data_IF_553664557141
#
_entry.id   IF_553664557141
#
_cell.length_a   1.000
_cell.length_b   1.000
_cell.length_c   1.000
_cell.angle_alpha   90.00
_cell.angle_beta   90.00
_cell.angle_gamma   90.00
#
_symmetry.space_group_name_H-M   'P 1'
#
loop_
_entity.id
_entity.type
_entity.pdbx_description
1 polymer ?
#
# COMPACT_ATOMS: atom_id res chain seq x y z
N UNK A 1 -8.24 -28.20 -17.81
CA UNK A 1 -7.89 -27.29 -17.02
C UNK A 1 -6.43 -28.40 -16.83
N UNK A 2 -5.18 -27.43 -17.11
CA UNK A 2 -3.98 -28.03 -16.23
C UNK A 2 -3.80 -28.95 -14.85
N UNK A 3 -3.57 -29.79 -14.87
CA UNK A 3 -3.22 -30.06 -13.22
C UNK A 3 -2.78 -29.20 -12.53
N UNK A 4 -1.58 -28.44 -12.94
CA UNK A 4 -1.20 -26.90 -12.44
C UNK A 4 -2.25 -25.69 -12.45
N UNK A 5 -3.09 -25.48 -12.69
CA UNK A 5 -4.24 -24.13 -13.16
C UNK A 5 -4.89 -24.99 -12.24
N UNK A 6 -5.53 -26.14 -11.90
CA UNK A 6 -6.52 -26.76 -10.96
C UNK A 6 -5.73 -26.99 -9.11
N UNK A 7 -4.39 -27.26 -9.20
CA UNK A 7 -3.50 -27.14 -7.71
C UNK A 7 -3.48 -25.37 -7.40
N UNK A 8 -3.01 -24.11 -8.48
CA UNK A 8 -3.34 -23.15 -8.56
C UNK A 8 -3.92 -22.56 -7.67
N UNK A 9 -5.44 -22.88 -8.10
CA UNK A 9 -6.79 -22.62 -7.55
C UNK A 9 -7.46 -22.78 -5.90
N UNK A 10 -6.96 -24.33 -5.70
CA UNK A 10 -6.99 -24.95 -4.65
C UNK A 10 -6.11 -23.93 -3.28
N UNK A 11 -4.84 -23.67 -3.78
CA UNK A 11 -3.95 -23.28 -3.29
C UNK A 11 -4.41 -21.78 -2.83
N UNK A 12 -5.15 -20.77 -3.95
CA UNK A 12 -5.35 -20.14 -3.10
C UNK A 12 -6.88 -19.87 -2.68
N UNK A 13 -7.57 -20.83 -3.00
CA UNK A 13 -8.79 -21.06 -2.49
C UNK A 13 -8.69 -21.13 -0.96
N UNK A 14 -7.98 -22.32 -0.22
CA UNK A 14 -7.33 -22.32 0.51
C UNK A 14 -6.51 -21.14 1.23
N UNK A 15 -5.76 -20.63 0.88
CA UNK A 15 -5.51 -19.33 1.44
C UNK A 15 -6.42 -18.06 2.01
N UNK A 16 -7.13 -18.10 0.70
CA UNK A 16 -8.45 -17.13 1.39
C UNK A 16 -9.21 -17.76 1.99
N UNK A 17 -9.50 -19.19 2.27
CA UNK A 17 -9.89 -19.44 2.99
C UNK A 17 -9.44 -19.15 4.70
N UNK A 18 -8.23 -19.72 5.00
CA UNK A 18 -7.70 -19.16 6.15
C UNK A 18 -7.80 -17.84 6.42
N UNK A 19 -7.52 -16.82 5.51
CA UNK A 19 -7.24 -15.31 5.94
C UNK A 19 -8.91 -15.28 6.14
N UNK A 20 -10.00 -15.42 5.41
CA UNK A 20 -11.48 -15.28 6.16
C UNK A 20 -11.37 -15.91 7.49
N UNK A 21 -11.14 -16.94 7.58
CA UNK A 21 -11.34 -16.85 8.92
C UNK A 21 -10.55 -17.20 10.45
N UNK A 22 -9.04 -16.48 9.88
CA UNK A 22 -8.62 -15.42 10.96
C UNK A 22 -9.05 -14.99 11.81
N UNK A 23 -9.99 -14.00 11.77
CA UNK A 23 -10.71 -13.12 12.98
C UNK A 23 -11.65 -14.21 13.95
N UNK A 24 -12.03 -15.48 13.53
CA UNK A 24 -12.71 -16.04 14.28
C UNK A 24 -11.99 -16.47 15.50
N UNK A 25 -10.36 -17.16 15.33
CA UNK A 25 -9.24 -17.49 15.93
C UNK A 25 -8.54 -16.09 16.86
N UNK A 26 -8.70 -15.16 16.14
CA UNK A 26 -7.67 -13.96 17.00
C UNK A 26 -8.79 -12.99 17.62
N UNK A 27 -10.23 -12.79 17.26
CA UNK A 27 -11.31 -11.57 17.26
C UNK A 27 -10.73 -11.26 18.63
N UNK A 28 -10.80 -12.20 19.65
CA UNK A 28 -10.95 -12.10 21.49
C UNK A 28 -9.89 -11.56 21.92
N UNK A 29 -8.84 -10.93 21.06
CA UNK A 29 -7.70 -10.31 21.17
C UNK A 29 -7.61 -8.69 20.61
N UNK A 30 -8.02 -7.89 20.91
CA UNK A 30 -8.25 -6.67 20.07
C UNK A 30 -6.60 -6.26 19.45
N UNK A 31 -5.84 -6.22 20.50
CA UNK A 31 -4.38 -5.91 19.94
C UNK A 31 -3.95 -6.64 18.95
N UNK A 32 -4.34 -7.87 18.99
CA UNK A 32 -3.94 -8.56 17.59
C UNK A 32 -4.96 -8.58 16.43
N UNK A 33 -5.93 -8.23 16.50
CA UNK A 33 -6.23 -7.65 15.34
C UNK A 33 -6.35 -6.20 14.88
N UNK A 34 -6.02 -5.15 15.83
CA UNK A 34 -5.34 -3.92 15.44
C UNK A 34 -4.10 -4.37 14.21
N UNK A 35 -3.26 -4.97 14.89
CA UNK A 35 -2.13 -5.04 14.60
C UNK A 35 -2.33 -5.93 13.16
N UNK A 36 -3.04 -7.03 12.77
CA UNK A 36 -3.69 -7.55 11.69
C UNK A 36 -4.22 -6.66 10.86
N UNK A 37 -4.93 -6.23 11.28
CA UNK A 37 -5.54 -4.64 10.34
C UNK A 37 -4.48 -3.66 9.64
N UNK A 38 -3.52 -3.25 10.38
CA UNK A 38 -2.67 -2.91 9.89
C UNK A 38 -1.66 -3.12 8.94
N UNK A 39 -1.74 -4.40 9.34
CA UNK A 39 -1.03 -5.11 8.77
C UNK A 39 -1.51 -4.99 6.91
N UNK A 40 -2.70 -5.61 6.81
CA UNK A 40 -3.63 -5.35 5.32
C UNK A 40 -3.81 -4.31 4.72
N UNK A 41 -3.79 -2.99 6.00
CA UNK A 41 -3.38 -1.64 5.22
C UNK A 41 -2.23 -1.29 4.48
N UNK A 42 -1.20 -1.70 5.35
CA UNK A 42 0.35 -1.27 4.72
C UNK A 42 0.56 -1.94 2.91
N UNK A 43 -0.36 -3.43 3.20
CA UNK A 43 0.06 -4.58 2.25
C UNK A 43 -0.73 -3.78 1.09
N UNK A 44 -1.96 -3.22 1.54
CA UNK A 44 -2.88 -2.35 0.74
C UNK A 44 -2.31 -1.10 -0.39
N UNK A 45 -1.80 -0.19 0.55
CA UNK A 45 -0.86 0.38 0.14
C UNK A 45 0.70 0.46 -0.60
N UNK A 46 0.84 -0.34 -0.41
CA UNK A 46 2.33 -0.94 -0.91
C UNK A 46 2.14 -1.27 -1.80
N UNK A 47 0.54 -2.24 -2.45
CA UNK A 47 0.36 -2.50 -3.65
C UNK A 47 -0.05 -1.83 -4.59
N UNK A 48 -0.62 -0.55 -3.94
CA UNK A 48 -1.06 0.40 -4.91
C UNK A 48 0.03 0.84 -5.24
N UNK A 49 1.04 0.76 -4.41
CA UNK A 49 2.66 1.93 -4.88
C UNK A 49 3.08 1.33 -5.78
N UNK A 50 2.92 -0.06 -6.08
CA UNK A 50 3.76 -1.01 -6.75
C UNK A 50 3.33 -0.53 -8.39
N UNK A 51 2.53 0.05 -8.48
CA UNK A 51 1.46 0.48 -9.88
C UNK A 51 2.73 1.52 -10.25
N UNK A 52 2.80 2.73 -9.58
CA UNK A 52 4.23 3.89 -10.50
C UNK A 52 5.32 3.37 -9.64
N UNK A 53 5.77 2.91 -8.36
CA UNK A 53 6.92 2.84 -7.70
C UNK A 53 7.62 1.52 -9.05
N UNK A 54 6.82 0.38 -8.65
CA UNK A 54 7.46 -1.03 -9.17
C UNK A 54 6.88 -1.06 -10.86
N UNK A 55 6.18 -0.94 -11.32
CA UNK A 55 6.24 -0.75 -12.80
C UNK A 55 6.44 0.14 -13.69
N UNK A 56 6.25 1.83 -13.38
CA UNK A 56 7.18 2.86 -13.99
C UNK A 56 8.62 3.23 -13.12
N UNK A 57 9.14 2.26 -12.11
CA UNK A 57 10.41 2.78 -11.78
C UNK A 57 10.36 4.18 -10.73
N UNK A 58 9.11 4.41 -10.86
CA UNK A 58 9.19 6.27 -10.38
C UNK A 58 9.28 5.86 -8.78
N UNK A 59 10.15 6.70 -8.38
CA UNK A 59 10.04 6.32 -6.70
C UNK A 59 9.03 7.21 -6.22
N UNK A 60 8.36 7.20 -5.37
CA UNK A 60 6.92 8.24 -5.02
C UNK A 60 7.03 7.68 -3.57
N UNK A 61 7.51 8.97 -2.64
CA UNK A 61 7.46 9.36 -1.31
C UNK A 61 6.06 9.88 -0.20
N UNK A 62 5.00 9.95 -1.41
CA UNK A 62 3.80 10.87 -0.69
C UNK A 62 2.61 10.03 -0.61
N UNK A 63 3.05 8.59 -0.22
CA UNK A 63 1.85 7.51 0.39
C UNK A 63 1.00 8.71 1.23
N UNK A 64 1.94 8.60 2.41
CA UNK A 64 0.93 9.56 3.38
C UNK A 64 0.19 10.55 3.24
N UNK A 65 0.45 11.39 2.30
CA UNK A 65 -0.17 12.53 1.18
C UNK A 65 -1.48 12.28 1.04
N UNK A 66 -1.65 11.36 0.35
CA UNK A 66 -2.76 10.48 -0.31
C UNK A 66 -3.99 10.26 0.94
N UNK A 67 -3.01 9.51 1.65
CA UNK A 67 -3.90 8.71 2.84
C UNK A 67 -4.54 9.73 3.59
N UNK A 68 -3.68 11.22 4.19
CA UNK A 68 -3.62 11.72 5.06
C UNK A 68 -5.38 12.64 4.36
N UNK A 69 -4.70 13.14 2.75
CA UNK A 69 -6.12 14.04 2.06
C UNK A 69 -7.26 13.12 2.06
N UNK A 70 -7.38 12.03 1.86
CA UNK A 70 -8.54 11.00 2.09
C UNK A 70 -9.29 10.78 3.66
N UNK A 71 -8.59 11.11 4.50
CA UNK A 71 -8.73 10.49 5.96
C UNK A 71 -9.46 11.94 6.32
N UNK A 72 -8.16 13.23 6.03
CA UNK A 72 -9.63 14.84 6.55
C UNK A 72 -10.65 15.06 5.44
N UNK A 73 -10.59 14.63 4.20
CA UNK A 73 -11.75 14.79 3.31
C UNK A 73 -13.03 14.13 3.90
N UNK A 74 -12.67 12.54 4.04
CA UNK A 74 -14.40 11.30 4.69
C UNK A 74 -14.45 12.37 6.52
N UNK A 75 -13.41 12.80 7.00
CA UNK A 75 -13.51 12.80 8.71
C UNK A 75 -14.20 14.26 8.33
N UNK A 76 -13.81 15.42 7.77
CA UNK A 76 -14.51 16.88 7.71
C UNK A 76 -16.05 16.61 7.21
N UNK A 77 -16.64 15.60 6.01
CA UNK A 77 -17.47 15.55 5.34
C UNK A 77 -18.56 14.84 6.41
N UNK A 78 -18.03 13.47 7.12
CA UNK A 78 -18.83 13.09 8.25
C UNK A 78 -19.02 14.02 9.44
N UNK A 79 -18.15 14.89 10.38
CA UNK A 79 -18.19 15.46 10.74
C UNK A 79 -19.24 17.03 10.58
N UNK A 80 -19.10 17.61 9.27
CA UNK A 80 -19.47 18.96 8.82
C UNK A 80 -21.02 18.47 8.23
N UNK A 81 -21.29 17.58 7.88
CA UNK A 81 -22.44 16.87 6.72
C UNK A 81 -22.66 15.83 6.90
N UNK A 82 -22.39 15.09 8.16
CA UNK A 82 -23.42 13.68 8.67
C UNK A 82 -22.69 12.72 7.58
N UNK A 83 -21.63 12.74 6.41
CA UNK A 83 -21.90 12.23 5.34
C UNK A 83 -21.20 10.87 5.81
N UNK A 84 -21.75 9.71 5.15
CA UNK A 84 -20.92 8.48 5.59
C UNK A 84 -19.50 8.10 4.89
N UNK A 85 -19.16 7.56 5.80
CA UNK A 85 -17.31 7.91 5.58
C UNK A 85 -17.07 6.63 4.07
N UNK A 86 -18.28 5.82 3.87
CA UNK A 86 -18.39 5.28 2.73
C UNK A 86 -18.40 5.68 1.49
N UNK A 87 -19.21 6.74 1.18
CA UNK A 87 -18.71 7.76 0.49
C UNK A 87 -17.58 8.68 0.78
N UNK A 88 -17.23 8.97 1.74
CA UNK A 88 -15.99 9.18 1.76
C UNK A 88 -14.84 8.68 1.18
N UNK A 89 -14.47 7.42 1.26
CA UNK A 89 -13.31 6.37 0.74
C UNK A 89 -13.92 6.95 -0.64
N UNK A 90 -14.66 7.12 -1.77
CA UNK A 90 -14.82 7.73 -2.90
C UNK A 90 -14.21 9.34 -2.91
N UNK A 91 -14.80 10.03 -2.40
CA UNK A 91 -14.60 11.42 -3.04
C UNK A 91 -13.22 12.10 -1.87
N UNK A 92 -12.54 11.09 -1.05
CA UNK A 92 -11.23 11.23 -0.26
C UNK A 92 -10.08 10.40 -1.30
N UNK A 93 -10.53 9.45 -1.67
CA UNK A 93 -10.19 8.54 -3.29
C UNK A 93 -9.58 9.76 -4.43
N UNK A 94 -10.83 10.84 -4.63
CA UNK A 94 -11.04 11.67 -5.78
C UNK A 94 -10.02 12.58 -5.81
N UNK A 95 -10.24 13.09 -4.29
CA UNK A 95 -9.81 14.36 -4.03
C UNK A 95 -7.73 13.82 -3.94
N UNK A 96 -7.16 13.09 -3.36
CA UNK A 96 -5.88 12.41 -3.64
C UNK A 96 -5.43 12.48 -4.75
N UNK A 97 -6.97 11.45 -5.84
CA UNK A 97 -6.52 11.51 -7.31
C UNK A 97 -5.95 12.98 -8.14
N UNK A 98 -7.14 14.05 -7.81
CA UNK A 98 -7.59 15.21 -8.23
C UNK A 98 -5.87 15.96 -7.93
N UNK A 99 -5.12 16.08 -6.51
CA UNK A 99 -4.15 16.43 -5.60
C UNK A 99 -2.60 15.62 -7.00
N UNK A 100 -3.17 14.72 -6.45
CA UNK A 100 -1.83 13.54 -7.34
C UNK A 100 -1.29 13.95 -8.84
N UNK A 101 -3.03 14.62 -9.10
CA UNK A 101 -2.58 14.66 -10.88
C UNK A 101 -2.23 16.68 -10.94
N UNK A 102 -2.61 17.13 -10.06
CA UNK A 102 -2.59 18.96 -9.78
C UNK A 102 -0.44 18.87 -9.98
N UNK A 103 -0.36 17.97 -8.67
CA UNK A 103 1.40 17.75 -9.01
C UNK A 103 2.15 17.11 -9.85
N UNK A 104 2.01 16.01 -10.12
CA UNK A 104 2.03 15.17 -11.01
C UNK A 104 2.42 15.69 -12.57
N UNK A 105 1.67 16.53 -12.83
CA UNK A 105 1.08 16.50 -14.12
C UNK A 105 2.66 17.78 -14.39
N UNK A 106 2.99 19.00 -13.16
CA UNK A 106 3.86 19.50 -13.81
C UNK A 106 5.28 18.58 -13.57
N UNK A 107 5.31 18.13 -12.93
CA UNK A 107 6.66 17.03 -12.23
C UNK A 107 6.72 16.49 -13.49
N UNK A 108 6.10 15.64 -14.04
CA UNK A 108 6.60 14.68 -15.70
C UNK A 108 6.44 15.74 -16.22
N UNK A 109 5.90 16.68 -16.38
CA UNK A 109 5.77 17.11 -18.08
C UNK A 109 7.43 18.21 -18.07
N UNK A 110 7.88 18.31 -16.56
CA UNK A 110 9.71 19.41 -16.92
C UNK A 110 10.34 17.93 -16.63
N UNK A 111 10.14 16.70 -17.08
CA UNK A 111 10.96 15.71 -17.07
C UNK A 111 11.61 15.82 -15.45
N UNK A 112 11.19 15.65 -14.75
CA UNK A 112 11.86 15.34 -13.51
C UNK A 112 12.13 13.97 -13.21
N UNK A 113 13.27 13.80 -13.09
CA UNK A 113 13.89 12.40 -12.71
C UNK A 113 13.31 11.50 -11.37
N UNK A 114 14.06 10.69 -11.60
CA UNK A 114 13.35 9.57 -10.24
C UNK A 114 14.08 10.24 -8.98
N UNK A 115 15.42 10.69 -8.13
CA UNK A 115 15.75 11.30 -6.82
C UNK A 115 14.96 12.35 -7.00
N UNK A 116 14.79 13.22 -8.43
CA UNK A 116 14.20 14.25 -7.60
C UNK A 116 12.88 14.44 -7.42
N UNK A 117 12.00 13.34 -7.82
CA UNK A 117 10.74 13.32 -7.73
C UNK A 117 10.30 12.61 -6.74
N UNK A 118 11.37 11.67 -5.78
CA UNK A 118 11.34 11.50 -4.46
C UNK A 118 11.46 12.41 -3.69
N UNK A 119 12.31 13.68 -3.63
CA UNK A 119 12.82 14.51 -2.99
C UNK A 119 11.64 15.44 -2.92
N UNK A 120 10.93 15.63 -3.89
CA UNK A 120 9.74 16.51 -4.25
C UNK A 120 8.56 15.83 -3.81
N UNK A 121 8.27 14.60 -3.84
CA UNK A 121 7.26 13.96 -3.34
C UNK A 121 7.12 13.53 -1.60
N UNK A 122 8.15 13.83 -1.43
CA UNK A 122 8.63 13.63 0.43
C UNK A 122 8.06 14.91 0.86
N UNK A 123 8.30 16.36 -0.06
CA UNK A 123 8.55 17.25 0.57
C UNK A 123 7.36 17.81 0.59
N UNK A 124 6.35 17.08 -0.41
CA UNK A 124 4.65 17.28 -0.75
C UNK A 124 4.53 17.07 0.77
N UNK A 125 4.88 15.90 1.23
CA UNK A 125 3.83 15.35 2.67
C UNK A 125 3.98 16.40 3.79
N UNK A 126 5.94 16.90 3.89
CA UNK A 126 5.68 18.03 5.29
C UNK A 126 4.99 19.19 4.77
N UNK A 127 4.96 19.82 3.61
CA UNK A 127 3.87 20.84 3.23
C UNK A 127 2.52 20.46 3.44
N UNK A 128 1.98 19.67 3.53
CA UNK A 128 0.55 19.06 3.88
C UNK A 128 0.50 18.93 5.01
N UNK A 129 1.31 18.32 5.89
CA UNK A 129 1.37 18.03 7.30
C UNK A 129 1.33 19.60 8.07
N UNK A 130 1.99 20.56 7.87
CA UNK A 130 2.26 22.14 8.04
C UNK A 130 0.82 22.61 7.48
N UNK A 131 0.59 22.75 6.36
CA UNK A 131 -0.31 23.49 5.84
C UNK A 131 -1.89 22.78 6.69
N UNK A 132 -2.08 21.86 7.14
CA UNK A 132 -3.58 20.96 7.75
C UNK A 132 -2.83 21.85 9.34
N UNK A 133 -1.66 21.70 9.77
CA UNK A 133 -1.51 22.42 11.22
C UNK A 133 -1.90 23.67 11.29
N UNK A 134 -1.88 24.56 10.33
CA UNK A 134 -2.16 25.89 10.21
C UNK A 134 -3.55 26.50 10.01
N UNK A 135 -4.51 24.87 9.79
CA UNK A 135 -5.32 25.26 8.97
C UNK A 135 -6.71 24.59 10.12
N UNK A 136 -7.07 25.41 10.69
CA UNK A 136 -7.75 25.55 12.46
C UNK A 136 -9.28 25.21 11.37
N UNK A 137 -9.82 25.48 11.04
CA UNK A 137 -10.85 24.71 10.50
C UNK A 137 -11.40 23.27 10.44
N UNK A 138 -10.09 23.04 9.54
CA UNK A 138 -10.25 21.59 9.16
C UNK A 138 -9.34 20.83 9.72
N UNK A 139 -7.83 21.07 9.90
CA UNK A 139 -7.21 20.31 10.64
C UNK A 139 -6.93 21.12 11.93
N UNK A 140 -5.90 21.75 12.21
CA UNK A 140 -4.75 22.44 13.42
C UNK A 140 -4.51 21.38 14.58
N UNK A 141 -3.76 22.20 15.13
CA UNK A 141 -2.73 21.42 15.96
C UNK A 141 -3.35 20.37 17.00
N UNK A 142 -4.54 19.89 16.83
CA UNK A 142 -5.26 19.15 17.88
C UNK A 142 -5.92 18.08 17.37
N UNK A 143 -6.02 16.95 17.53
CA UNK A 143 -6.99 16.04 17.43
C UNK A 143 -8.35 16.08 17.35
N UNK A 144 -8.70 15.67 16.32
CA UNK A 144 -10.13 16.01 15.86
C UNK A 144 -11.13 14.64 15.86
N UNK A 145 -11.99 14.08 17.28
CA UNK A 145 -12.74 13.13 17.12
C UNK A 145 -14.08 13.00 15.88
N UNK A 146 -13.99 11.63 15.57
CA UNK A 146 -14.72 11.03 14.70
C UNK A 146 -16.14 11.26 15.78
N UNK A 147 -17.60 11.64 15.40
CA UNK A 147 -18.63 11.52 16.01
C UNK A 147 -18.84 10.15 16.49
N UNK A 148 -18.96 10.26 18.04
CA UNK A 148 -19.26 8.56 18.60
C UNK A 148 -20.59 7.94 18.51
N UNK A 149 -20.27 6.73 18.04
CA UNK A 149 -21.52 5.87 18.10
C UNK A 149 -20.94 4.59 18.57
N UNK A 150 -21.80 3.89 19.23
CA UNK A 150 -21.62 2.50 19.62
C UNK A 150 -21.47 1.60 18.71
N UNK A 151 -22.43 1.27 17.51
CA UNK A 151 -23.07 0.85 16.49
C UNK A 151 -23.56 1.59 15.55
N UNK A 152 -22.29 1.72 14.45
CA UNK A 152 -23.61 2.50 13.03
C UNK A 152 -22.53 1.56 12.06
N UNK A 153 -23.32 1.10 11.32
CA UNK A 153 -22.90 0.68 9.87
C UNK A 153 -22.70 2.00 8.59
N UNK A 154 -23.73 2.80 9.18
CA UNK A 154 -23.41 4.03 8.22
C UNK A 154 -22.58 5.01 8.53
N UNK A 155 -21.97 5.13 10.00
CA UNK A 155 -20.69 5.84 10.49
C UNK A 155 -19.37 5.27 10.88
N UNK A 156 -19.65 3.94 10.03
CA UNK A 156 -18.23 2.93 9.92
C UNK A 156 -17.82 2.96 11.40
N UNK A 157 -18.55 2.83 12.14
CA UNK A 157 -18.43 2.52 13.79
C UNK A 157 -18.66 1.28 14.63
N UNK A 158 -17.71 0.50 14.78
CA UNK A 158 -17.89 -0.96 15.38
C UNK A 158 -17.32 -0.98 16.61
N UNK A 159 -18.48 -1.67 17.67
CA UNK A 159 -17.72 -2.32 18.93
C UNK A 159 -16.71 -3.12 19.09
N UNK A 160 -15.99 -3.94 17.44
CA UNK A 160 -14.97 -4.90 17.42
C UNK A 160 -13.93 -4.12 16.07
N UNK A 161 -12.69 -4.34 16.20
CA UNK A 161 -12.20 -4.26 14.94
C UNK A 161 -12.55 -5.19 14.09
N UNK A 162 -13.03 -6.42 13.86
CA UNK A 162 -13.33 -7.49 13.07
C UNK A 162 -13.82 -6.78 11.81
N UNK A 163 -14.71 -5.60 11.86
CA UNK A 163 -15.34 -5.48 10.12
C UNK A 163 -14.30 -4.59 9.91
N UNK A 164 -13.59 -3.69 10.53
CA UNK A 164 -11.93 -3.12 9.94
C UNK A 164 -11.56 -4.14 9.38
N UNK A 165 -10.72 -5.32 10.07
CA UNK A 165 -10.48 -6.14 8.93
C UNK A 165 -10.75 -6.42 7.95
N UNK A 166 -12.25 -6.94 7.82
CA UNK A 166 -13.09 -7.01 6.36
C UNK A 166 -12.97 -6.18 5.43
N UNK A 167 -12.94 -4.67 5.95
CA UNK A 167 -13.00 -3.74 4.93
C UNK A 167 -11.28 -3.37 4.47
N UNK A 168 -10.00 -3.59 4.66
CA UNK A 168 -8.66 -3.55 5.07
C UNK A 168 -8.81 -5.13 4.25
N UNK A 169 -9.06 -5.92 4.44
CA UNK A 169 -9.08 -6.86 3.20
C UNK A 169 -9.62 -6.91 1.85
N UNK A 170 -11.03 -6.53 1.93
CA UNK A 170 -11.88 -6.45 1.05
C UNK A 170 -10.75 -4.79 -0.22
N UNK A 171 -10.02 -3.91 0.69
CA UNK A 171 -9.33 -2.96 -0.02
C UNK A 171 -7.76 -3.46 -0.69
N UNK A 172 -7.49 -4.43 0.02
CA UNK A 172 -6.56 -4.89 -0.87
C UNK A 172 -6.42 -5.90 -1.55
N UNK A 173 -7.45 -6.68 -1.30
CA UNK A 173 -8.26 -7.08 -2.92
C UNK A 173 -8.43 -6.65 -4.03
N UNK A 174 -8.81 -5.79 -3.49
CA UNK A 174 -9.41 -4.30 -4.82
C UNK A 174 -7.64 -3.68 -5.42
N UNK A 175 -6.86 -3.36 -4.79
CA UNK A 175 -5.64 -2.66 -5.01
C UNK A 175 -4.94 -4.34 -5.84
N UNK A 176 -5.25 -5.24 -5.30
CA UNK A 176 -4.52 -6.69 -5.95
C UNK A 176 -4.90 -6.80 -7.40
N UNK A 177 -6.59 -6.37 -6.92
CA UNK A 177 -7.16 -6.94 -8.95
C UNK A 177 -6.55 -5.55 -9.75
N UNK A 178 -6.76 -4.40 -9.39
CA UNK A 178 -6.31 -3.12 -9.88
C UNK A 178 -5.23 -3.51 -10.61
N UNK A 179 -4.08 -3.95 -9.70
CA UNK A 179 -2.72 -4.15 -9.95
C UNK A 179 -2.43 -5.30 -11.17
N UNK A 180 -3.19 -6.21 -11.13
CA UNK A 180 -2.85 -7.13 -11.89
C UNK A 180 -4.09 -6.69 -13.36
N UNK A 181 -4.93 -6.43 -13.29
CA UNK A 181 -5.53 -5.40 -14.42
C UNK A 181 -4.80 -4.43 -14.91
N UNK A 182 -4.02 -3.38 -14.35
CA UNK A 182 -3.05 -2.55 -15.30
C UNK A 182 -1.57 -3.45 -15.59
N UNK A 183 -1.47 -4.30 -14.85
CA UNK A 183 -0.34 -5.34 -15.50
C UNK A 183 -0.23 -6.02 -16.61
N UNK A 184 -1.79 -6.39 -17.36
CA UNK A 184 -2.13 -7.07 -18.44
C UNK A 184 -2.60 -6.21 -19.43
N UNK A 185 -2.45 -5.08 -18.55
CA UNK A 185 -3.04 -3.59 -19.92
C UNK A 185 -2.43 -3.26 -20.84
N UNK A 186 -2.55 -2.15 -21.91
CA UNK A 186 -1.99 -1.08 -22.47
C UNK A 186 -0.83 -0.60 -21.63
N UNK A 187 -1.49 -0.07 -20.71
CA UNK A 187 -0.97 1.24 -19.79
C UNK A 187 0.01 0.30 -18.92
N UNK A 188 0.04 -0.98 -18.27
CA UNK A 188 1.62 -1.52 -17.93
C UNK A 188 2.73 -2.09 -18.96
N UNK A 189 1.92 -2.46 -20.25
CA UNK A 189 3.42 -2.37 -20.91
C UNK A 189 3.82 -1.39 -21.13
N UNK A 190 3.33 0.00 -21.25
CA UNK A 190 4.36 1.16 -21.22
C UNK A 190 4.75 1.78 -20.21
N UNK A 191 4.08 1.20 -19.03
CA UNK A 191 4.46 2.01 -17.89
C UNK A 191 5.83 0.93 -17.40
N UNK A 192 5.90 -0.55 -17.76
CA UNK A 192 7.28 -0.73 -17.68
C UNK A 192 7.93 -0.89 -18.76
N UNK A 193 7.69 -0.19 -19.80
CA UNK A 193 8.98 -0.17 -20.81
C UNK A 193 9.43 1.45 -20.48
N UNK A 194 8.59 2.35 -19.82
CA UNK A 194 9.52 3.71 -19.23
C UNK A 194 10.22 3.26 -18.27
N UNK A 195 9.62 2.66 -16.91
CA UNK A 195 10.75 1.62 -16.30
C UNK A 195 12.04 0.97 -16.22
N UNK A 196 11.98 0.34 -17.57
CA UNK A 196 14.13 0.03 -18.46
C UNK A 196 13.90 0.91 -18.70
N UNK A 197 13.56 1.71 -19.64
CA UNK A 197 14.46 3.06 -19.99
C UNK A 197 13.12 4.05 -20.77
N UNK A 198 13.04 5.09 -20.42
CA UNK A 198 12.22 6.34 -20.58
C UNK A 198 12.54 6.68 -21.85
N UNK A 199 13.39 7.41 -21.98
CA UNK A 199 14.12 7.80 -23.51
C UNK A 199 13.70 6.88 -24.13
N UNK A 200 14.37 5.61 -24.50
CA UNK A 200 13.46 4.60 -25.50
C UNK A 200 12.61 4.86 -25.75
N UNK A 201 11.68 4.60 -24.81
CA UNK A 201 10.04 4.18 -25.15
C UNK A 201 9.45 5.62 -25.58
N UNK A 202 9.57 6.71 -25.12
CA UNK A 202 9.14 7.81 -25.89
C UNK A 202 9.68 7.96 -27.58
N UNK A 203 11.26 7.74 -27.53
CA UNK A 203 11.38 7.47 -29.32
C UNK A 203 10.04 6.72 -29.56
N UNK A 204 9.90 5.55 -28.91
CA UNK A 204 8.95 4.36 -30.02
C UNK A 204 7.50 5.23 -29.72
N UNK A 205 7.14 6.64 -28.89
CA UNK A 205 6.25 7.02 -29.37
C UNK A 205 5.11 6.88 -27.69
N UNK A 206 5.61 6.21 -26.86
CA UNK A 206 5.00 6.20 -26.10
C UNK A 206 4.81 7.39 -25.09
N UNK A 207 3.45 8.08 -24.67
CA UNK A 207 3.87 9.47 -24.07
C UNK A 207 4.06 9.07 -22.34
N UNK A 208 5.28 9.51 -21.82
CA UNK A 208 5.46 9.07 -20.71
C UNK A 208 4.94 9.67 -19.38
N UNK A 209 4.69 11.40 -19.96
CA UNK A 209 3.64 12.03 -19.04
C UNK A 209 2.37 11.64 -18.45
N UNK A 210 1.57 10.94 -19.36
CA UNK A 210 0.63 10.63 -19.92
C UNK A 210 0.09 8.92 -19.07
N UNK A 211 1.15 8.33 -18.98
CA UNK A 211 1.21 7.28 -18.63
C UNK A 211 1.01 7.14 -16.99
N UNK A 212 2.80 7.65 -16.68
CA UNK A 212 3.29 7.77 -15.54
C UNK A 212 1.94 8.37 -14.47
N UNK A 213 1.03 9.85 -14.95
CA UNK A 213 0.02 10.53 -14.14
C UNK A 213 -0.55 9.61 -14.41
N UNK A 214 -1.42 9.04 -15.40
CA UNK A 214 -2.42 7.58 -14.80
C UNK A 214 -2.51 6.65 -13.37
N UNK A 215 -1.01 6.38 -13.67
CA UNK A 215 -0.76 5.68 -12.88
C UNK A 215 -0.61 6.45 -11.25
N UNK A 216 -0.08 7.29 -11.41
CA UNK A 216 -0.01 8.03 -10.12
C UNK A 216 -1.31 8.33 -9.33
N UNK A 217 -2.30 8.79 -10.47
CA UNK A 217 -3.64 9.09 -9.89
C UNK A 217 -4.75 7.42 -9.80
N UNK A 218 -4.54 6.35 -10.28
CA UNK A 218 -4.89 5.47 -9.55
C UNK A 218 -4.28 4.88 -8.33
N UNK A 219 -3.40 5.05 -8.12
CA UNK A 219 -2.54 4.80 -7.09
C UNK A 219 -2.84 5.79 -5.65
N UNK A 220 -2.76 7.17 -5.97
CA UNK A 220 -3.65 8.02 -5.19
C UNK A 220 -4.89 7.82 -4.85
N UNK A 221 -5.57 7.65 -6.05
CA UNK A 221 -6.72 6.86 -5.83
C UNK A 221 -7.35 6.23 -4.35
N UNK A 222 -6.62 4.87 -4.46
CA UNK A 222 -6.69 3.79 -3.95
C UNK A 222 -6.10 4.40 -2.08
N UNK A 223 -5.31 4.72 -1.92
CA UNK A 223 -4.00 5.18 -0.88
C UNK A 223 -5.47 6.82 -0.07
N UNK A 224 -6.04 7.23 -1.12
CA UNK A 224 -7.17 8.20 -0.26
C UNK A 224 -8.38 7.33 0.46
N UNK A 225 -9.21 6.50 -0.81
CA UNK A 225 -9.90 5.62 -0.14
C UNK A 225 -9.39 4.78 1.23
N UNK A 226 -8.31 4.75 1.37
CA UNK A 226 -7.41 3.88 2.10
C UNK A 226 -7.69 4.92 3.81
N UNK A 227 -7.29 5.96 3.08
CA UNK A 227 -7.82 6.96 4.36
C UNK A 227 -8.67 7.55 5.28
N UNK A 228 -9.34 6.84 4.35
CA UNK A 228 -11.32 7.32 4.92
C UNK A 228 -10.96 5.81 6.00
N UNK A 229 -11.10 5.07 5.61
CA UNK A 229 -11.27 3.68 6.57
C UNK A 229 -10.11 3.94 7.61
N UNK A 230 -9.09 4.24 7.50
CA UNK A 230 -7.58 4.53 8.49
C UNK A 230 -8.37 5.56 9.50
N UNK A 231 -9.12 6.88 9.16
CA UNK A 231 -10.04 7.73 10.09
C UNK A 231 -10.84 7.16 11.01
N UNK A 232 -11.79 6.44 10.20
CA UNK A 232 -12.71 5.39 11.17
C UNK A 232 -11.99 4.72 11.99
N UNK A 233 -10.88 3.83 11.61
CA UNK A 233 -10.53 2.83 12.72
C UNK A 233 -9.70 3.62 13.75
N UNK A 234 -9.37 4.50 13.99
CA UNK A 234 -8.73 5.32 15.06
C UNK A 234 -9.86 5.93 15.56
N UNK A 235 -10.71 6.56 14.64
CA UNK A 235 -11.31 7.45 15.25
C UNK A 235 -11.09 8.89 15.11
N UNK A 236 -10.25 9.46 14.83
CA UNK A 236 -9.62 10.67 14.37
C UNK A 236 -9.36 10.87 13.86
N UNK A 237 -8.88 12.40 13.38
CA UNK A 237 -7.97 12.86 12.49
C UNK A 237 -6.93 13.98 13.21
N UNK A 238 -5.97 13.71 12.38
CA UNK A 238 -5.04 14.55 13.05
C UNK A 238 -3.83 14.98 11.99
N UNK A 239 -2.99 15.80 11.56
CA UNK A 239 -2.19 16.19 10.88
C UNK A 239 -0.72 15.51 10.80
N UNK A 240 -0.54 14.79 11.74
CA UNK A 240 0.88 13.43 11.95
C UNK A 240 0.12 12.13 10.87
N UNK A 241 -1.09 12.29 10.46
CA UNK A 241 -1.23 11.17 9.39
C UNK A 241 -0.41 11.50 8.06
N UNK A 242 0.20 12.71 8.01
CA UNK A 242 0.75 13.18 6.78
C UNK A 242 2.39 12.65 7.40
N UNK A 243 2.83 11.41 7.37
CA UNK A 243 4.35 11.16 7.68
C UNK A 243 4.85 10.74 6.78
N UNK A 244 6.22 11.29 6.66
CA UNK A 244 7.30 11.23 5.88
C UNK A 244 7.65 9.29 6.02
N UNK A 245 7.82 9.34 7.20
CA UNK A 245 8.29 7.73 7.75
C UNK A 245 7.42 6.84 7.05
N UNK A 246 6.29 6.74 7.42
CA UNK A 246 4.89 5.78 6.91
C UNK A 246 5.07 6.57 5.42
N UNK A 247 5.26 7.10 4.32
CA UNK A 247 5.02 6.91 2.51
C UNK A 247 6.66 6.06 2.89
N UNK A 248 7.57 6.35 3.34
CA UNK A 248 8.99 5.71 3.15
C UNK A 248 9.03 4.11 3.35
N UNK A 249 8.51 4.09 4.57
CA UNK A 249 7.68 2.04 4.81
C UNK A 249 7.09 1.53 3.54
N UNK A 250 5.99 2.31 3.31
CA UNK A 250 5.09 1.97 2.29
C UNK A 250 6.10 1.81 0.66
N UNK A 251 7.31 2.66 0.59
CA UNK A 251 7.85 2.54 -0.95
C UNK A 251 8.71 1.30 -0.42
N UNK A 252 9.79 1.50 0.51
CA UNK A 252 9.83 -0.15 1.26
C UNK A 252 9.75 -1.35 1.10
N UNK A 253 8.75 -1.42 1.28
CA UNK A 253 7.41 -2.73 1.30
C UNK A 253 7.70 -2.81 0.07
N UNK A 254 7.57 -2.01 -0.99
CA UNK A 254 7.42 -2.07 -2.52
C UNK A 254 8.17 -2.82 -2.89
N UNK A 255 9.85 -1.84 -2.32
CA UNK A 255 10.67 -2.51 -3.72
C UNK A 255 11.02 -3.38 -2.24
N UNK A 256 11.41 -4.00 -1.24
CA UNK A 256 11.96 -5.42 -0.47
C UNK A 256 11.02 -6.47 -0.94
N UNK A 257 9.71 -5.85 -1.36
CA UNK A 257 9.05 -7.38 -1.89
C UNK A 257 9.29 -7.54 -3.14
N UNK A 258 10.08 -6.41 -4.15
CA UNK A 258 10.23 -7.07 -5.40
C UNK A 258 9.15 -6.35 -6.00
N UNK A 259 10.16 -4.93 -7.21
CA UNK A 259 9.42 -3.95 -7.71
C UNK A 259 8.43 -4.89 -9.03
N UNK A 260 7.20 -4.55 -9.12
CA UNK A 260 6.70 -4.95 -10.26
C UNK A 260 6.00 -6.58 -10.26
N UNK A 261 6.39 -7.06 -8.98
CA UNK A 261 5.85 -8.12 -8.89
C UNK A 261 4.55 -7.70 -7.95
N UNK A 262 3.40 -8.52 -8.28
CA UNK A 262 2.03 -8.13 -7.80
C UNK A 262 1.96 -8.41 -6.39
N UNK A 263 2.19 -9.80 -5.85
CA UNK A 263 2.35 -10.01 -4.54
C UNK A 263 2.95 -9.86 -3.79
N UNK A 264 3.94 -9.07 -4.82
CA UNK A 264 5.66 -8.88 -3.71
C UNK A 264 5.49 -8.00 -2.31
N UNK A 265 4.86 -6.92 -2.70
CA UNK A 265 4.18 -5.75 -1.75
C UNK A 265 3.64 -6.67 -0.60
N UNK A 266 2.72 -7.63 -0.84
CA UNK A 266 1.88 -8.19 0.39
C UNK A 266 2.47 -9.12 1.39
N UNK A 267 3.58 -9.62 0.38
CA UNK A 267 4.66 -10.73 1.27
C UNK A 267 5.83 -9.86 2.04
N UNK A 268 5.74 -8.84 1.61
CA UNK A 268 6.82 -8.04 2.70
C UNK A 268 6.06 -7.23 3.80
N UNK A 269 4.92 -6.73 3.72
CA UNK A 269 3.97 -6.52 4.24
C UNK A 269 3.81 -7.41 5.38
N UNK A 270 3.12 -8.41 5.12
CA UNK A 270 3.61 -9.86 5.53
C UNK A 270 4.32 -10.01 6.70
N UNK A 271 5.67 -10.23 6.32
CA UNK A 271 6.98 -10.48 6.98
C UNK A 271 7.42 -8.90 8.05
N UNK A 272 7.32 -7.85 7.21
CA UNK A 272 8.27 -6.68 7.60
C UNK A 272 7.40 -6.13 8.80
N UNK A 273 6.08 -5.63 8.62
CA UNK A 273 4.91 -5.25 9.25
C UNK A 273 4.89 -5.67 10.45
N UNK A 274 4.83 -7.11 10.51
CA UNK A 274 4.60 -7.93 11.81
C UNK A 274 5.90 -7.54 12.24
N UNK A 275 6.83 -8.30 11.69
CA UNK A 275 8.16 -8.56 12.53
C UNK A 275 8.38 -7.19 13.17
N UNK A 276 7.83 -5.33 12.75
CA UNK A 276 7.97 -4.25 13.23
C UNK A 276 6.77 -4.25 14.51
N UNK A 277 5.97 -4.39 14.07
CA UNK A 277 4.72 -4.45 15.22
C UNK A 277 5.29 -5.71 16.81
N UNK A 278 5.47 -6.55 16.22
CA UNK A 278 5.91 -7.25 17.25
C UNK A 278 7.57 -7.06 18.31
N UNK A 279 8.44 -6.66 17.09
CA UNK A 279 9.58 -5.98 17.78
C UNK A 279 9.11 -4.69 19.03
N UNK A 280 8.15 -3.65 18.42
CA UNK A 280 7.25 -2.80 18.76
C UNK A 280 7.14 -2.98 20.66
N UNK A 281 6.42 -3.96 20.27
CA UNK A 281 5.52 -4.81 21.36
C UNK A 281 6.61 -5.16 22.48
N UNK A 282 7.31 -5.65 22.20
CA UNK A 282 8.60 -6.34 22.90
C UNK A 282 9.50 -5.19 23.89
N UNK A 283 9.62 -4.84 22.79
CA UNK A 283 10.81 -3.70 23.03
C UNK A 283 10.75 -2.22 23.52
N UNK A 284 9.64 -2.07 22.99
CA UNK A 284 8.46 -0.85 23.58
C UNK A 284 9.05 -0.30 24.61
N UNK A 285 8.77 0.97 24.71
CA UNK A 285 9.22 1.97 26.11
C UNK A 285 10.83 2.34 26.45
N UNK A 286 11.43 1.51 27.32
CA UNK A 286 12.72 1.86 27.81
C UNK A 286 13.51 2.02 26.66
N UNK A 287 13.50 0.95 25.67
CA UNK A 287 14.18 0.70 24.56
C UNK A 287 13.61 0.77 23.16
N UNK A 288 12.88 1.87 22.93
CA UNK A 288 12.39 2.40 21.48
C UNK A 288 13.31 2.41 21.12
N UNK A 289 14.53 2.90 20.98
CA UNK A 289 15.20 3.06 20.00
C UNK A 289 16.08 1.77 19.34
N UNK A 290 16.23 0.85 20.32
CA UNK A 290 16.68 -0.44 19.66
C UNK A 290 15.51 -1.31 18.69
N UNK A 291 14.17 -1.47 18.83
CA UNK A 291 13.67 -1.67 18.30
C UNK A 291 13.65 -1.22 16.64
N UNK A 292 14.08 0.32 16.29
CA UNK A 292 14.73 0.88 15.37
C UNK A 292 15.78 0.07 14.58
N UNK A 293 16.53 -0.20 15.17
CA UNK A 293 17.88 -0.33 15.25
C UNK A 293 17.89 -2.06 14.32
N UNK A 294 17.13 -2.72 15.46
CA UNK A 294 17.28 -4.19 14.80
C UNK A 294 16.30 -4.07 13.52
N UNK A 295 14.92 -3.40 13.55
CA UNK A 295 14.29 -3.06 12.83
C UNK A 295 14.87 -2.79 11.22
N UNK A 296 16.06 -1.82 10.98
CA UNK A 296 16.66 -1.23 10.25
C UNK A 296 17.51 -2.46 9.76
N UNK A 297 18.46 -3.20 10.73
CA UNK A 297 19.20 -4.46 10.48
C UNK A 297 18.59 -5.55 9.96
N UNK A 298 17.52 -5.47 10.07
CA UNK A 298 16.68 -6.89 9.31
C UNK A 298 16.74 -6.32 7.73
N UNK A 299 15.83 -4.65 7.39
CA UNK A 299 15.84 -4.16 6.13
C UNK A 299 17.13 -4.19 5.75
N UNK A 300 18.13 -4.01 6.25
CA UNK A 300 19.48 -3.98 5.19
C UNK A 300 20.01 -5.57 4.82
N UNK A 301 19.79 -6.42 5.57
CA UNK A 301 20.35 -7.57 5.22
C UNK A 301 19.39 -8.22 4.27
N UNK A 302 17.92 -8.20 4.37
CA UNK A 302 16.92 -8.44 3.15
C UNK A 302 17.97 -8.00 1.60
N UNK A 303 17.80 -6.53 2.05
CA UNK A 303 18.28 -5.99 1.24
C UNK A 303 19.63 -6.13 0.27
N UNK A 304 20.80 -6.55 1.10
CA UNK A 304 22.15 -7.06 0.88
C UNK A 304 21.64 -8.85 0.37
N UNK A 305 21.11 -9.68 0.74
CA UNK A 305 20.57 -10.81 0.58
C UNK A 305 20.06 -11.01 -0.82
N UNK A 306 18.82 -10.23 -1.20
CA UNK A 306 17.88 -10.64 -2.26
C UNK A 306 17.86 -9.30 -2.61
N UNK A 307 18.62 -8.59 -3.54
CA UNK A 307 17.95 -7.02 -4.15
C UNK A 307 16.94 -7.33 -5.17
N UNK A 308 16.81 -8.59 -5.76
CA UNK A 308 15.47 -8.96 -6.32
C UNK A 308 14.24 -8.82 -5.46
N UNK A 309 14.48 -8.76 -4.55
CA UNK A 309 13.26 -8.80 -3.68
C UNK A 309 12.59 -10.43 -3.22
N UNK A 310 11.75 -10.40 -2.15
CA UNK A 310 11.45 -11.27 -0.98
C UNK A 310 10.82 -12.20 -1.81
N UNK A 311 10.18 -11.52 -2.50
CA UNK A 311 8.92 -12.65 -3.47
C UNK A 311 9.53 -13.47 -4.42
N UNK A 312 10.50 -13.27 -4.76
CA UNK A 312 11.58 -13.48 -6.00
C UNK A 312 11.87 -15.31 -5.35
N UNK A 313 12.25 -14.99 -3.55
CA UNK A 313 12.58 -16.37 -3.03
C UNK A 313 11.09 -17.63 -3.05
N UNK A 314 10.46 -16.92 -2.53
CA UNK A 314 8.90 -18.03 -2.45
C UNK A 314 8.57 -18.13 -3.96
N UNK A 315 8.64 -17.26 -5.05
CA UNK A 315 8.32 -17.67 -6.27
C UNK A 315 8.98 -19.05 -7.03
N UNK A 316 10.70 -19.04 -6.45
CA UNK A 316 11.65 -20.33 -6.27
C UNK A 316 10.84 -21.58 -6.16
N UNK A 317 10.79 -21.01 -4.24
CA UNK A 317 10.29 -22.12 -3.58
C UNK A 317 8.91 -22.64 -4.18
N UNK A 318 8.36 -22.37 -4.86
CA UNK A 318 6.89 -22.86 -5.07
C UNK A 318 6.95 -23.22 -6.50
N UNK A 319 8.03 -22.61 -7.13
CA UNK A 319 8.32 -23.42 -8.65
C UNK A 319 8.71 -24.99 -8.31
N UNK A 320 9.62 -25.28 -7.65
CA UNK A 320 10.57 -26.18 -6.80
C UNK A 320 9.63 -27.23 -6.31
N UNK A 321 8.46 -26.66 -5.21
CA UNK A 321 7.39 -27.71 -4.70
C UNK A 321 6.40 -28.16 -5.94
N UNK A 322 6.17 -27.01 -6.92
CA UNK A 322 5.06 -27.52 -7.76
C UNK A 322 5.65 -28.61 -8.62
N UNK A 323 6.83 -27.97 -9.21
CA UNK A 323 8.03 -29.33 -9.82
C UNK A 323 7.69 -30.72 -9.31
N UNK A 324 7.73 -30.61 -8.06
CA UNK A 324 7.97 -32.13 -7.05
C UNK A 324 7.02 -32.91 -7.02
N UNK A 325 5.64 -32.11 -6.92
CA UNK A 325 4.26 -32.29 -6.99
C UNK A 325 3.59 -32.96 -8.69
N UNK A 326 3.98 -31.94 -9.53
CA UNK A 326 3.45 -32.72 -10.87
C UNK A 326 4.80 -33.62 -11.48
N UNK A 327 5.48 -33.91 -10.81
CA UNK A 327 6.53 -35.33 -11.66
C UNK A 327 6.99 -34.49 -12.67
N UNK A 328 7.57 -33.16 -12.95
CA UNK A 328 8.16 -32.51 -13.89
C UNK A 328 9.71 -32.67 -13.60
N UNK A 329 10.32 -33.57 -14.10
CA UNK A 329 11.58 -33.75 -13.50
C UNK A 329 12.57 -33.95 -15.10
N UNK A 330 12.29 -32.98 -16.12
CA UNK A 330 12.76 -33.30 -17.25
C UNK A 330 13.26 -32.31 -18.24
N UNK A 331 12.64 -30.94 -17.61
CA UNK A 331 12.80 -29.53 -18.40
C UNK A 331 14.15 -29.06 -18.16
N UNK A 332 14.84 -29.04 -16.63
CA UNK A 332 16.16 -28.55 -16.07
C UNK A 332 17.30 -28.92 -17.11
N UNK A 333 17.16 -29.61 -17.71
CA UNK A 333 18.87 -29.99 -18.33
C UNK A 333 19.02 -29.19 -19.93
N UNK A 334 17.88 -28.58 -20.46
CA UNK A 334 17.96 -27.98 -21.37
C UNK A 334 18.73 -26.27 -21.85
N UNK A 335 18.80 -25.70 -20.57
CA UNK A 335 19.83 -24.48 -20.89
C UNK A 335 20.64 -24.58 -19.52
N UNK A 336 21.86 -25.49 -20.06
CA UNK A 336 23.42 -25.07 -19.49
C UNK A 336 24.11 -24.20 -20.51
#
# INVERSE_FOLDING_TARGET
MSKRTTLNLVLAVLLLGVVLTLPLFLGGNQYTMILVTSVLLYAAMATAWNIIGGMAGQLDLAASAYLGLGAFTAGTLLMRWNVTPWLGMLLGGAVAAGFAALIGYPLFGFGVTEVWYALSSSALVEVLRVAFLLWEDVGGPVERYLPYHDWSLYHMRFSSYVPFYYIMLAMLLIALFVNYRIRHSQLGYYLRALGENENAAEVLGVNARACKLKALMIYAFIVGALGAVYASLFGFIHPNFFSNAQSTEVAILGIVGGMGIIYGPLIAAIILVSTRELLRANLGGELQSLYLIVYSLVLILIALYKPQGIATFFRDAYRKFIAAITGGGDHARANS
#
